data_IF_323373386019
#
_entry.id   IF_323373386019
#
_cell.length_a   1.000
_cell.length_b   1.000
_cell.length_c   1.000
_cell.angle_alpha   90.00
_cell.angle_beta   90.00
_cell.angle_gamma   90.00
#
_symmetry.space_group_name_H-M   'P 1'
#
loop_
_entity.id
_entity.type
_entity.pdbx_description
1 polymer ?
#
# COMPACT_ATOMS: atom_id res chain seq x y z
N UNK A 1 -46.97 30.42 42.66
CA UNK A 1 -46.42 29.34 43.35
C UNK A 1 -46.87 27.84 43.23
N UNK A 2 -45.85 26.88 43.57
CA UNK A 2 -46.09 25.73 43.84
C UNK A 2 -45.69 24.84 42.61
N UNK A 3 -44.32 24.23 42.59
CA UNK A 3 -44.05 22.59 42.09
C UNK A 3 -45.25 21.92 43.14
N UNK A 4 -45.17 20.94 42.11
CA UNK A 4 -45.20 19.42 42.68
C UNK A 4 -44.56 18.63 41.71
N UNK A 5 -43.18 18.13 42.69
CA UNK A 5 -42.07 16.89 42.57
C UNK A 5 -43.10 15.89 42.75
N UNK A 6 -42.58 14.74 42.24
CA UNK A 6 -43.16 13.32 42.47
C UNK A 6 -42.32 12.68 42.11
N UNK A 7 -41.17 12.31 42.43
CA UNK A 7 -40.33 11.03 43.00
C UNK A 7 -40.29 10.87 44.61
N UNK A 8 -40.96 9.45 44.87
CA UNK A 8 -39.59 8.02 44.79
C UNK A 8 -40.44 6.80 44.74
N UNK A 9 -39.53 5.40 45.05
CA UNK A 9 -38.36 5.21 45.49
C UNK A 9 -37.80 3.73 44.89
N UNK A 10 -36.73 3.74 45.00
CA UNK A 10 -35.73 2.28 45.14
C UNK A 10 -36.53 0.53 45.41
N UNK A 11 -36.49 -0.35 44.83
CA UNK A 11 -36.20 -1.43 45.80
C UNK A 11 -35.41 -2.64 44.55
N UNK A 12 -34.88 -3.76 45.25
CA UNK A 12 -33.26 -4.17 44.59
C UNK A 12 -33.68 -5.61 43.90
N UNK A 13 -33.10 -5.85 42.80
CA UNK A 13 -32.23 -7.72 42.76
C UNK A 13 -31.10 -7.33 41.64
N UNK A 14 -29.77 -7.77 42.55
CA UNK A 14 -28.46 -8.21 42.50
C UNK A 14 -28.23 -8.60 41.09
N UNK A 15 -26.60 -8.28 41.24
CA UNK A 15 -25.75 -8.92 40.25
C UNK A 15 -25.92 -10.17 39.75
N UNK A 16 -26.07 -9.79 38.32
CA UNK A 16 -25.43 -10.94 37.07
C UNK A 16 -24.40 -10.60 36.45
N UNK A 17 -22.71 -11.06 37.21
CA UNK A 17 -21.75 -11.04 35.53
C UNK A 17 -21.96 -11.40 34.77
N UNK A 18 -22.01 -11.11 34.34
CA UNK A 18 -22.17 -11.13 32.76
C UNK A 18 -21.11 -10.60 32.15
N UNK A 19 -20.10 -11.74 32.26
CA UNK A 19 -18.42 -11.58 31.37
C UNK A 19 -18.40 -11.58 29.65
N UNK A 20 -19.06 -10.31 29.17
CA UNK A 20 -19.37 -10.36 27.69
C UNK A 20 -18.01 -10.34 26.83
N UNK A 21 -17.23 -11.31 27.30
CA UNK A 21 -16.06 -11.28 26.43
C UNK A 21 -16.81 -11.85 24.74
N UNK A 22 -17.56 -10.76 24.28
CA UNK A 22 -18.11 -10.82 23.43
C UNK A 22 -17.83 -10.10 22.00
N UNK A 23 -16.42 -10.11 21.06
CA UNK A 23 -16.09 -9.64 19.78
C UNK A 23 -16.52 -8.33 19.69
N UNK A 24 -15.57 -7.33 19.93
CA UNK A 24 -15.05 -6.57 18.96
C UNK A 24 -14.33 -6.46 17.52
N UNK A 25 -15.35 -7.26 17.24
CA UNK A 25 -15.08 -7.20 15.48
C UNK A 25 -16.22 -7.24 14.69
N UNK A 26 -17.24 -6.36 15.08
CA UNK A 26 -18.20 -5.58 14.02
C UNK A 26 -18.38 -4.38 14.46
N UNK A 27 -17.55 -3.46 13.83
CA UNK A 27 -17.57 -2.01 13.03
C UNK A 27 -17.08 -2.12 12.01
N UNK A 28 -16.46 -3.08 10.75
CA UNK A 28 -16.59 -2.90 9.57
C UNK A 28 -17.43 -2.95 9.20
N UNK A 29 -18.11 -1.83 8.20
CA UNK A 29 -19.26 -1.64 7.91
C UNK A 29 -19.01 -2.03 6.30
N UNK A 30 -19.81 -2.89 5.55
CA UNK A 30 -20.16 -3.99 4.65
C UNK A 30 -19.29 -3.48 3.51
N UNK A 31 -19.22 -2.66 3.12
CA UNK A 31 -18.77 -1.71 2.13
C UNK A 31 -17.10 -1.90 1.72
N UNK A 32 -16.25 -2.75 2.41
CA UNK A 32 -15.04 -2.52 2.67
C UNK A 32 -14.47 -3.39 3.93
N UNK A 33 -14.98 -4.60 4.03
CA UNK A 33 -14.45 -5.69 4.82
C UNK A 33 -12.71 -6.08 3.84
N UNK A 34 -11.79 -5.12 4.54
CA UNK A 34 -10.84 -4.96 3.72
C UNK A 34 -10.02 -6.88 3.98
N UNK A 35 -9.79 -7.72 2.55
CA UNK A 35 -9.18 -8.82 2.98
C UNK A 35 -8.14 -8.94 4.32
N UNK A 36 -8.27 -9.90 5.07
CA UNK A 36 -7.05 -9.92 6.23
C UNK A 36 -5.62 -9.98 5.37
N UNK A 37 -4.62 -9.15 5.82
CA UNK A 37 -3.49 -8.51 5.37
C UNK A 37 -2.72 -10.19 5.04
N UNK A 38 -2.48 -10.51 3.49
CA UNK A 38 -1.78 -11.97 3.39
C UNK A 38 -0.05 -11.93 4.04
N UNK A 39 -0.31 -13.14 4.68
CA UNK A 39 1.17 -14.01 5.47
C UNK A 39 2.82 -12.87 4.80
N UNK A 40 2.38 -13.07 3.18
CA UNK A 40 3.39 -12.68 2.55
C UNK A 40 3.76 -10.96 2.47
N UNK A 41 2.43 -10.02 3.11
CA UNK A 41 2.57 -9.15 3.23
C UNK A 41 3.00 -8.36 4.78
N UNK A 42 2.84 -9.24 5.89
CA UNK A 42 3.04 -8.94 7.16
C UNK A 42 3.98 -8.16 7.56
N UNK A 43 5.59 -8.43 7.00
CA UNK A 43 6.64 -7.54 7.00
C UNK A 43 6.39 -6.15 6.96
N UNK A 44 5.95 -6.45 5.52
CA UNK A 44 5.62 -4.69 5.18
C UNK A 44 4.23 -4.00 5.76
N UNK A 45 3.20 -4.59 6.41
CA UNK A 45 2.35 -4.25 6.97
C UNK A 45 2.58 -3.43 8.61
N UNK A 46 3.70 -4.61 9.04
CA UNK A 46 4.39 -4.08 10.44
C UNK A 46 5.34 -2.72 10.24
N UNK A 47 6.45 -2.56 9.27
CA UNK A 47 7.01 -1.89 8.63
C UNK A 47 5.90 -0.32 8.26
N UNK A 48 5.06 -0.34 7.94
CA UNK A 48 4.22 0.96 7.39
C UNK A 48 3.07 1.02 8.84
N UNK A 49 3.14 0.60 9.51
CA UNK A 49 2.90 0.62 10.76
C UNK A 49 3.62 1.56 11.53
N UNK A 50 4.81 0.91 12.36
CA UNK A 50 5.85 2.03 12.38
C UNK A 50 6.21 3.07 11.75
N UNK A 51 6.30 3.27 10.34
CA UNK A 51 6.37 4.44 9.71
C UNK A 51 4.84 5.34 10.07
N UNK A 52 3.91 5.06 9.82
CA UNK A 52 3.02 6.20 10.36
C UNK A 52 3.27 6.35 11.68
N UNK A 53 3.50 5.64 12.93
CA UNK A 53 4.07 5.54 14.54
C UNK A 53 4.88 6.63 14.33
N UNK A 54 5.65 7.09 13.51
CA UNK A 54 7.07 7.93 13.80
C UNK A 54 7.06 8.83 13.14
N UNK A 55 5.80 8.86 12.21
CA UNK A 55 6.14 10.50 11.28
C UNK A 55 5.06 11.46 12.17
N UNK A 56 4.86 11.50 13.11
CA UNK A 56 4.71 12.43 14.31
C UNK A 56 2.97 13.19 13.68
N UNK A 57 2.68 12.83 12.90
CA UNK A 57 1.19 13.13 12.43
C UNK A 57 0.26 12.42 13.15
N UNK A 58 -0.65 13.49 13.99
CA UNK A 58 -1.49 12.35 15.13
C UNK A 58 -2.50 11.67 14.23
N UNK A 59 -2.98 10.83 14.74
CA UNK A 59 -4.27 9.53 13.50
C UNK A 59 -5.17 10.52 12.94
N UNK A 60 -5.59 11.77 13.82
CA UNK A 60 -6.69 12.14 13.05
C UNK A 60 -6.03 13.44 11.60
N UNK A 61 -4.71 13.59 12.06
CA UNK A 61 -3.99 14.39 10.85
C UNK A 61 -3.77 13.80 9.72
N UNK A 62 -3.41 12.64 9.22
CA UNK A 62 -3.58 11.54 8.47
C UNK A 62 -3.98 12.25 7.24
N UNK A 63 -3.35 11.98 6.47
CA UNK A 63 -3.52 13.17 5.18
C UNK A 63 -3.18 11.66 3.74
N UNK A 64 -3.05 12.02 2.82
CA UNK A 64 -2.75 11.66 1.04
C UNK A 64 -0.45 11.67 0.83
N UNK A 65 -0.92 13.44 1.81
CA UNK A 65 0.65 13.53 1.52
C UNK A 65 1.79 12.78 3.19
N UNK A 66 1.30 12.55 4.64
CA UNK A 66 1.76 12.11 5.24
C UNK A 66 1.68 10.08 4.75
N UNK A 67 0.88 9.93 4.19
CA UNK A 67 0.95 8.54 3.39
C UNK A 67 2.16 8.07 2.38
N UNK A 68 2.18 8.93 1.20
CA UNK A 68 3.06 9.17 0.38
C UNK A 68 4.27 9.42 0.81
N UNK A 69 4.85 10.26 1.87
CA UNK A 69 6.00 10.38 2.92
C UNK A 69 6.83 9.06 3.47
N UNK A 70 5.87 7.91 4.32
CA UNK A 70 5.68 6.62 4.57
C UNK A 70 6.09 6.44 3.95
N UNK A 71 5.29 5.96 2.28
CA UNK A 71 5.48 5.04 1.61
C UNK A 71 6.64 5.06 1.07
N UNK A 72 7.57 6.68 0.95
CA UNK A 72 8.75 6.87 0.42
C UNK A 72 9.68 6.30 1.48
N UNK A 73 9.76 6.65 2.38
CA UNK A 73 10.55 5.93 3.34
C UNK A 73 10.83 4.76 3.32
N UNK A 74 9.77 4.03 3.53
CA UNK A 74 9.64 2.36 3.27
C UNK A 74 10.07 1.94 1.68
N UNK A 75 10.50 2.55 0.97
CA UNK A 75 10.79 2.53 0.11
C UNK A 75 12.57 1.16 -0.13
N UNK A 76 12.34 0.26 -0.29
CA UNK A 76 13.94 -0.44 -0.92
C UNK A 76 14.22 -0.86 -2.03
N UNK A 77 15.42 0.35 -2.37
CA UNK A 77 15.93 -0.23 -3.84
C UNK A 77 16.04 -1.41 -4.19
N UNK A 78 15.13 -2.12 -4.73
CA UNK A 78 15.37 -3.27 -5.34
C UNK A 78 14.20 -3.78 -6.70
N UNK A 79 14.53 -4.61 -7.49
CA UNK A 79 13.67 -5.21 -8.79
C UNK A 79 12.47 -5.25 -7.70
N UNK A 80 11.36 -4.96 -8.26
CA UNK A 80 9.88 -5.65 -8.11
C UNK A 80 9.64 -5.05 -6.74
N UNK A 81 9.98 -4.35 -5.74
CA UNK A 81 9.52 -3.84 -4.74
C UNK A 81 8.36 -3.43 -4.86
N UNK A 82 7.81 -2.09 -4.87
CA UNK A 82 6.83 -2.07 -5.37
C UNK A 82 5.46 -2.88 -5.49
N UNK A 83 6.21 -3.68 -7.07
CA UNK A 83 4.91 -5.02 -7.36
C UNK A 83 4.72 -5.91 -6.22
N UNK A 84 5.37 -6.23 -5.51
CA UNK A 84 5.49 -7.02 -4.08
C UNK A 84 4.71 -6.38 -2.99
N UNK A 85 4.09 -4.93 -3.05
CA UNK A 85 3.63 -4.40 -2.20
C UNK A 85 1.90 -4.43 -2.66
N UNK A 86 0.41 -4.89 -1.89
CA UNK A 86 -0.32 -4.75 -1.97
C UNK A 86 -0.64 -3.67 -1.44
N UNK A 87 -1.65 -2.87 -2.78
CA UNK A 87 -2.81 -1.21 -1.99
C UNK A 87 -3.63 -1.70 -0.43
N UNK A 88 -4.55 -3.22 -0.28
CA UNK A 88 -4.73 -3.54 0.28
C UNK A 88 -4.11 -3.63 1.98
N UNK A 89 -2.61 -3.89 1.70
CA UNK A 89 -1.59 -3.68 2.96
C UNK A 89 -1.56 -2.59 3.49
N UNK A 90 -1.29 -1.47 2.27
CA UNK A 90 -1.29 0.22 2.88
C UNK A 90 -2.62 0.54 3.27
N UNK A 91 -3.79 -0.08 2.89
CA UNK A 91 -5.19 0.37 3.51
C UNK A 91 -5.44 -0.05 4.92
N UNK A 92 -5.40 -1.61 5.15
CA UNK A 92 -5.20 -1.88 6.72
C UNK A 92 -4.20 -0.99 7.67
N UNK A 93 -3.25 -1.25 6.96
CA UNK A 93 -1.87 -0.20 7.90
C UNK A 93 -2.34 0.93 8.31
N UNK A 94 -3.08 2.02 7.75
CA UNK A 94 -3.93 2.97 7.59
C UNK A 94 -4.88 2.84 8.74
N UNK A 95 -5.97 1.79 8.33
CA UNK A 95 -6.99 1.92 9.31
C UNK A 95 -6.77 1.41 10.75
N UNK A 96 -5.61 0.73 11.12
CA UNK A 96 -5.20 0.16 12.50
C UNK A 96 -4.07 1.22 13.04
N UNK A 97 -3.74 1.98 12.24
CA UNK A 97 -3.13 3.35 12.70
C UNK A 97 -4.36 4.83 13.16
N UNK A 98 -5.39 4.89 12.06
CA UNK A 98 -6.38 5.85 12.63
C UNK A 98 -7.95 5.36 12.27
N UNK A 99 -7.86 4.05 12.86
CA UNK A 99 -9.38 3.60 12.78
C UNK A 99 -10.61 4.39 12.63
N UNK A 100 -10.40 5.64 13.31
CA UNK A 100 -11.70 7.15 13.09
C UNK A 100 -11.43 7.34 11.94
N UNK A 101 -10.73 7.00 11.44
CA UNK A 101 -10.31 8.28 9.66
C UNK A 101 -11.69 8.14 8.47
N UNK A 102 -12.05 6.88 8.62
CA UNK A 102 -13.14 6.46 7.82
C UNK A 102 -14.24 6.95 8.22
N UNK A 103 -14.40 7.65 9.85
CA UNK A 103 -15.51 8.22 10.05
C UNK A 103 -15.35 9.48 9.87
N UNK A 104 -14.30 10.17 9.92
CA UNK A 104 -14.01 11.79 9.45
C UNK A 104 -13.90 11.85 8.86
N UNK A 105 -14.10 11.30 7.74
CA UNK A 105 -13.57 11.50 6.15
C UNK A 105 -14.97 11.50 5.73
N UNK A 106 -16.02 10.67 5.97
CA UNK A 106 -17.05 10.73 4.91
C UNK A 106 -17.78 11.82 6.40
N UNK A 107 -18.08 12.68 7.55
CA UNK A 107 -18.03 13.72 7.58
C UNK A 107 -17.74 15.16 7.10
N UNK A 108 -16.36 14.93 6.54
CA UNK A 108 -15.31 15.73 6.20
C UNK A 108 -15.43 15.98 4.62
N UNK A 109 -15.40 15.66 4.06
CA UNK A 109 -15.46 16.02 2.34
C UNK A 109 -16.67 15.02 0.88
N UNK A 110 -16.09 16.31 -0.15
CA UNK A 110 -16.87 15.87 -0.72
C UNK A 110 -16.21 14.76 -1.59
N UNK A 111 -16.83 13.14 -1.74
CA UNK A 111 -16.38 12.03 -2.14
C UNK A 111 -15.91 10.75 -0.96
N UNK A 112 -15.82 11.63 0.47
CA UNK A 112 -15.99 10.71 1.48
C UNK A 112 -14.48 9.99 1.69
N UNK A 113 -14.43 8.87 2.22
CA UNK A 113 -13.70 7.82 2.73
C UNK A 113 -13.06 7.00 1.37
N UNK A 114 -14.04 6.97 0.44
CA UNK A 114 -14.56 6.05 -0.70
C UNK A 114 -13.16 7.22 -1.93
N UNK A 115 -13.02 8.26 -2.45
CA UNK A 115 -11.94 8.88 -2.92
C UNK A 115 -10.87 8.96 -1.85
N UNK A 116 -10.70 8.87 -0.90
CA UNK A 116 -9.33 8.53 -0.39
C UNK A 116 -8.58 6.97 -0.43
N UNK A 117 -9.57 6.45 -0.23
CA UNK A 117 -9.35 4.96 -0.29
C UNK A 117 -8.69 4.57 -1.81
N UNK A 118 -9.26 4.92 -2.74
CA UNK A 118 -9.36 5.50 -4.34
C UNK A 118 -8.01 5.69 -4.99
N UNK A 119 -7.43 7.11 -4.22
CA UNK A 119 -6.20 7.41 -4.22
C UNK A 119 -4.74 7.15 -3.92
N UNK A 120 -5.25 6.15 -2.71
CA UNK A 120 -4.46 5.63 -1.98
C UNK A 120 -3.65 4.10 -2.99
N UNK A 121 -4.81 3.39 -3.30
CA UNK A 121 -4.89 2.24 -4.68
C UNK A 121 -4.10 2.49 -5.79
N UNK A 122 -4.42 3.89 -6.24
CA UNK A 122 -4.27 4.49 -7.35
C UNK A 122 -2.89 5.10 -7.24
N UNK A 123 -2.24 5.30 -6.09
CA UNK A 123 -0.94 5.58 -5.47
C UNK A 123 -0.26 4.83 -5.72
N UNK A 124 -0.27 3.66 -4.85
CA UNK A 124 0.40 2.39 -4.82
C UNK A 124 0.42 1.60 -5.72
N UNK A 125 -0.23 1.51 -6.77
CA UNK A 125 -0.36 1.50 -8.77
C UNK A 125 0.42 2.20 -9.21
N UNK A 126 0.42 3.26 -8.91
CA UNK A 126 1.82 4.82 -9.63
C UNK A 126 3.02 4.26 -9.78
N UNK A 127 3.42 3.76 -7.85
CA UNK A 127 4.42 3.11 -7.38
C UNK A 127 5.27 2.28 -8.48
N UNK A 128 4.30 1.07 -8.72
CA UNK A 128 4.55 0.10 -9.16
C UNK A 128 4.62 0.51 -10.33
N UNK A 129 4.15 1.12 -10.73
CA UNK A 129 4.01 1.40 -12.29
C UNK A 129 5.71 2.01 -12.71
N UNK A 130 6.29 3.19 -11.72
CA UNK A 130 6.95 3.99 -12.11
C UNK A 130 8.52 2.78 -11.52
N UNK A 131 8.23 2.46 -10.78
CA UNK A 131 9.29 1.31 -10.28
C UNK A 131 9.66 -0.20 -12.23
N UNK A 132 8.32 -0.24 -12.62
CA UNK A 132 8.46 -1.06 -13.67
C UNK A 132 9.34 -0.49 -15.08
N UNK A 133 9.23 0.95 -15.19
CA UNK A 133 9.99 1.86 -16.03
C UNK A 133 11.10 1.89 -15.31
N UNK A 134 11.55 2.13 -14.64
CA UNK A 134 12.95 2.16 -13.81
C UNK A 134 13.69 0.88 -13.94
N UNK A 135 12.95 -0.56 -14.21
CA UNK A 135 13.70 -1.66 -14.69
C UNK A 135 14.01 -1.78 -15.76
N UNK A 136 13.02 -1.67 -16.34
CA UNK A 136 12.86 -1.11 -17.99
C UNK A 136 14.04 -0.40 -18.57
N UNK A 137 14.55 0.13 -18.16
CA UNK A 137 15.93 1.51 -18.09
C UNK A 137 17.06 0.74 -17.61
N UNK A 138 16.90 0.12 -16.79
CA UNK A 138 18.46 -0.61 -16.15
C UNK A 138 18.56 -1.60 -17.17
N UNK A 139 16.95 -2.50 -17.84
CA UNK A 139 17.63 -3.47 -19.14
C UNK A 139 18.17 -3.31 -20.17
N UNK A 140 18.41 -2.13 -20.33
CA UNK A 140 19.21 -1.76 -21.46
C UNK A 140 20.72 -1.40 -21.01
N UNK A 141 21.54 -1.83 -22.16
CA UNK A 141 23.19 -1.56 -22.00
C UNK A 141 23.16 -0.31 -21.76
N UNK A 142 24.04 -0.14 -20.83
CA UNK A 142 24.79 1.45 -20.38
C UNK A 142 25.21 2.21 -21.48
N UNK A 143 25.72 1.54 -22.40
CA UNK A 143 25.80 2.41 -23.19
C UNK A 143 24.72 2.89 -23.65
N UNK A 144 23.88 2.08 -24.57
CA UNK A 144 22.44 2.68 -25.02
C UNK A 144 21.45 2.92 -24.10
N UNK A 145 21.86 3.50 -22.82
CA UNK A 145 20.86 4.36 -21.65
C UNK A 145 20.33 5.48 -22.35
N UNK A 146 19.22 6.02 -22.20
CA UNK A 146 18.79 7.31 -22.39
C UNK A 146 19.58 7.95 -21.54
N UNK A 147 20.57 9.21 -21.77
CA UNK A 147 20.90 10.52 -20.97
C UNK A 147 20.05 11.48 -20.92
N UNK A 148 19.59 12.00 -19.93
CA UNK A 148 19.03 12.95 -19.19
C UNK A 148 17.86 12.65 -19.61
N UNK A 149 16.93 13.87 -18.63
CA UNK A 149 15.51 13.79 -18.49
C UNK A 149 14.88 13.74 -19.83
N UNK A 150 15.13 14.12 -20.54
CA UNK A 150 14.26 14.42 -22.07
C UNK A 150 14.55 13.62 -23.07
N UNK A 151 15.78 12.51 -23.29
CA UNK A 151 15.79 11.60 -24.06
C UNK A 151 14.95 9.80 -23.08
N UNK A 152 15.23 10.16 -21.70
CA UNK A 152 14.36 9.43 -20.99
C UNK A 152 13.22 9.82 -21.22
N UNK A 153 12.35 10.88 -21.58
CA UNK A 153 10.93 10.46 -21.38
C UNK A 153 10.61 9.61 -23.05
N UNK A 154 11.47 10.40 -23.87
CA UNK A 154 11.24 9.88 -25.52
C UNK A 154 11.19 8.75 -25.43
N UNK A 155 12.46 7.61 -24.97
CA UNK A 155 12.36 6.61 -25.00
C UNK A 155 11.16 5.99 -24.04
N UNK A 156 10.92 6.41 -22.99
CA UNK A 156 9.72 5.51 -22.07
C UNK A 156 8.35 5.91 -23.17
N UNK A 157 8.42 7.10 -23.70
CA UNK A 157 7.10 7.11 -24.46
C UNK A 157 6.83 6.00 -25.57
N UNK A 158 8.07 5.80 -26.41
CA UNK A 158 8.58 4.88 -27.34
C UNK A 158 8.31 3.20 -26.76
N UNK A 159 8.68 3.27 -25.83
CA UNK A 159 8.26 2.10 -25.30
C UNK A 159 6.93 1.59 -24.65
N UNK A 160 6.25 2.60 -24.62
CA UNK A 160 5.00 2.41 -24.03
C UNK A 160 4.21 1.96 -25.47
N UNK A 161 4.53 3.13 -26.44
CA UNK A 161 3.59 2.65 -27.61
C UNK A 161 4.31 1.66 -28.28
N UNK A 162 5.37 0.80 -28.61
CA UNK A 162 5.50 -0.28 -28.71
C UNK A 162 4.73 -1.28 -28.39
N UNK A 163 4.48 -1.16 -26.77
CA UNK A 163 3.84 -2.13 -26.12
C UNK A 163 2.13 -2.09 -25.91
N UNK A 164 1.99 -1.29 -26.64
CA UNK A 164 0.11 -0.66 -26.28
C UNK A 164 -0.49 -0.52 -25.41
N UNK A 165 0.57 0.44 -24.39
CA UNK A 165 0.41 0.71 -23.01
C UNK A 165 -0.09 2.07 -22.85
N UNK A 166 -1.20 2.65 -24.21
CA UNK A 166 -1.46 3.72 -23.96
C UNK A 166 -1.86 4.70 -23.05
N UNK A 167 -2.71 3.90 -21.83
CA UNK A 167 -3.44 4.47 -20.79
C UNK A 167 -1.83 5.31 -19.96
N UNK A 168 -0.66 4.74 -20.39
CA UNK A 168 0.17 4.98 -19.60
C UNK A 168 0.93 5.89 -20.24
N UNK A 169 1.09 6.91 -21.38
CA UNK A 169 1.12 7.59 -22.37
C UNK A 169 0.38 8.95 -21.75
N UNK A 170 -0.43 8.68 -21.74
CA UNK A 170 -1.73 10.08 -21.26
C UNK A 170 -1.43 10.36 -19.83
N UNK A 171 -0.99 9.20 -18.83
CA UNK A 171 -1.02 9.33 -17.27
C UNK A 171 1.01 10.01 -17.07
N UNK A 172 1.49 9.43 -18.21
CA UNK A 172 2.90 10.69 -18.43
C UNK A 172 2.74 11.62 -18.74
N UNK A 173 2.08 12.14 -19.80
CA UNK A 173 1.74 13.48 -20.42
C UNK A 173 0.87 14.04 -19.36
N UNK A 174 0.28 13.99 -18.17
CA UNK A 174 -0.91 14.41 -17.15
C UNK A 174 0.53 14.94 -15.91
N UNK A 175 1.26 14.25 -15.67
CA UNK A 175 2.08 13.58 -14.21
C UNK A 175 3.81 14.60 -14.73
N UNK A 176 3.93 14.83 -16.48
CA UNK A 176 4.80 15.08 -16.96
C UNK A 176 6.28 14.79 -16.46
N UNK A 177 7.47 15.93 -16.55
CA UNK A 177 8.88 15.09 -16.26
C UNK A 177 9.12 15.19 -14.82
N UNK A 178 7.79 15.49 -13.96
CA UNK A 178 7.96 14.97 -12.58
C UNK A 178 8.13 13.51 -12.35
N UNK A 179 7.24 12.86 -13.09
CA UNK A 179 7.37 11.29 -13.33
C UNK A 179 8.77 10.51 -14.15
N UNK A 180 9.22 11.09 -15.01
CA UNK A 180 10.49 10.77 -15.72
C UNK A 180 11.46 11.18 -14.40
N UNK A 181 11.55 12.42 -14.08
CA UNK A 181 12.48 12.29 -12.85
C UNK A 181 12.61 11.28 -11.43
N UNK A 182 11.19 10.62 -11.41
CA UNK A 182 11.21 9.80 -10.38
C UNK A 182 11.41 8.10 -11.01
N UNK A 183 11.41 7.74 -12.06
CA UNK A 183 11.86 6.39 -12.73
C UNK A 183 13.31 6.84 -12.65
N UNK A 184 14.33 8.06 -13.25
CA UNK A 184 15.14 8.13 -12.83
C UNK A 184 16.04 7.71 -11.76
N UNK A 185 15.36 8.33 -10.92
CA UNK A 185 15.98 8.37 -9.37
C UNK A 185 15.97 7.25 -8.74
N UNK A 186 14.37 6.21 -8.97
CA UNK A 186 14.52 4.86 -8.47
C UNK A 186 15.56 3.78 -9.55
N UNK A 187 15.82 4.21 -10.63
CA UNK A 187 16.73 3.35 -11.71
C UNK A 187 17.95 3.46 -11.11
N UNK A 188 18.35 4.79 -10.58
CA UNK A 188 19.46 4.79 -9.92
C UNK A 188 19.92 3.85 -8.51
N UNK A 189 18.84 4.02 -8.02
CA UNK A 189 18.84 3.99 -6.49
C UNK A 189 18.85 2.17 -6.98
N UNK A 190 17.95 1.79 -7.37
CA UNK A 190 17.89 0.14 -7.88
C UNK A 190 19.71 -0.41 -8.22
N UNK A 191 19.46 0.63 -8.88
CA UNK A 191 21.62 0.08 -9.53
C UNK A 191 22.41 0.22 -8.32
N UNK A 192 22.53 1.40 -7.76
CA UNK A 192 23.67 1.84 -6.48
C UNK A 192 23.14 -0.03 -4.88
N UNK A 193 21.88 -0.17 -5.60
CA UNK A 193 21.54 -0.95 -3.96
C UNK A 193 22.60 -1.76 -4.23
N UNK A 194 23.09 -2.51 -2.98
CA UNK A 194 23.79 -3.59 -3.05
C UNK A 194 23.45 -4.84 -3.64
N UNK A 195 24.20 -5.51 -3.99
CA UNK A 195 22.99 -6.85 -4.57
C UNK A 195 22.96 -8.12 -3.48
N UNK A 196 21.80 -7.54 -2.76
CA UNK A 196 21.27 -8.57 -1.42
C UNK A 196 21.36 -9.91 -2.32
N UNK A 197 22.36 -10.58 -2.26
CA UNK A 197 22.13 -12.20 -3.27
C UNK A 197 20.73 -12.66 -2.35
N UNK A 198 19.49 -12.58 -2.60
CA UNK A 198 18.25 -13.66 -2.02
C UNK A 198 18.93 -14.39 -2.63
N UNK A 199 18.81 -15.82 -1.95
CA UNK A 199 19.66 -16.71 -1.94
C UNK A 199 18.82 -18.00 -3.25
N UNK A 200 19.75 -18.55 -3.78
CA UNK A 200 19.09 -19.86 -4.92
C UNK A 200 17.45 -19.60 -4.86
N UNK A 201 16.87 -19.83 -6.14
CA UNK A 201 15.57 -20.21 -5.84
C UNK A 201 15.60 -21.70 -5.34
N UNK A 202 14.37 -21.86 -4.68
CA UNK A 202 14.30 -23.23 -3.75
C UNK A 202 14.49 -24.15 -4.80
N UNK A 203 14.74 -25.32 -4.92
CA UNK A 203 14.90 -26.20 -5.75
C UNK A 203 13.28 -27.28 -5.13
N UNK A 204 12.36 -26.57 -6.61
CA UNK A 204 11.18 -27.38 -6.38
C UNK A 204 11.93 -29.35 -6.18
N UNK A 205 11.14 -29.73 -5.38
CA UNK A 205 11.15 -31.14 -4.62
C UNK A 205 11.39 -32.08 -6.04
N UNK A 206 12.22 -32.46 -6.59
CA UNK A 206 12.11 -33.34 -7.46
C UNK A 206 11.06 -34.45 -7.72
N UNK A 207 10.25 -34.37 -8.02
CA UNK A 207 9.09 -35.88 -7.66
C UNK A 207 10.10 -36.94 -8.30
N UNK A 208 10.05 -38.06 -6.70
CA UNK A 208 10.78 -39.10 -7.25
C UNK A 208 10.08 -40.26 -8.24
N UNK A 209 11.07 -40.47 -9.38
CA UNK A 209 10.90 -41.68 -10.07
C UNK A 209 10.51 -42.90 -9.37
N UNK A 210 9.51 -43.11 -9.61
CA UNK A 210 8.39 -44.29 -9.06
C UNK A 210 9.97 -45.79 -9.96
N UNK A 211 10.80 -46.45 -9.33
CA UNK A 211 11.48 -47.95 -9.29
C UNK A 211 10.11 -48.46 -9.72
N UNK A 212 9.73 -48.72 -11.01
CA UNK A 212 8.94 -49.67 -11.26
C UNK A 212 10.00 -51.52 -10.92
N UNK A 213 9.61 -51.76 -9.80
CA UNK A 213 10.05 -53.57 -9.57
C UNK A 213 9.12 -54.78 -10.55
N UNK A 214 9.44 -55.14 -11.81
CA UNK A 214 9.30 -56.29 -12.10
C UNK A 214 9.49 -57.17 -11.52
N UNK A 215 8.54 -57.92 -10.89
CA UNK A 215 8.46 -59.87 -10.95
C UNK A 215 8.67 -60.37 -12.08
#
# INVERSE_FOLDING_TARGET
MKLERQHPQNGPVRAGASTSAISRRSDRGPLFDLPPVEPSQQAAFLRLMSGFHSDAAAPDELDEAVVFRVLREFYEPRRGFWRALEANTVMEAIHCYAPELRAARECASQGGYAAFAWQMESGVFMLQFLERYAERLLDIPNEGRPKGQTAAWQWLNDDCLRRGEIQWVHLMECVGERAVTLVLRMARAIELAPVTTLGPPAERPRRGRARKRSV
#
